data_IF_083655417506
#
_entry.id   IF_083655417506
#
_cell.length_a   1.000
_cell.length_b   1.000
_cell.length_c   1.000
_cell.angle_alpha   90.00
_cell.angle_beta   90.00
_cell.angle_gamma   90.00
#
_symmetry.space_group_name_H-M   'P 1'
#
loop_
_entity.id
_entity.type
_entity.pdbx_description
1 polymer ?
#
# COMPACT_ATOMS: atom_id res chain seq x y z
N UNK A 1 4.42 -17.22 32.97
CA UNK A 1 4.82 -16.66 31.96
C UNK A 1 4.58 -14.64 32.58
N UNK A 2 5.73 -13.66 32.40
CA UNK A 2 5.97 -12.24 32.77
C UNK A 2 4.28 -11.97 31.67
N UNK A 3 3.33 -10.90 32.21
CA UNK A 3 2.60 -10.16 31.58
C UNK A 3 3.61 -8.79 30.68
N UNK A 4 4.55 -9.01 30.66
CA UNK A 4 5.12 -8.06 29.67
C UNK A 4 5.75 -8.19 28.35
N UNK A 5 5.93 -9.40 27.54
CA UNK A 5 5.91 -10.22 26.71
C UNK A 5 5.07 -10.17 25.69
N UNK A 6 3.61 -9.96 26.04
CA UNK A 6 2.75 -9.83 25.12
C UNK A 6 2.48 -8.65 24.23
N UNK A 7 3.18 -7.84 24.55
CA UNK A 7 2.82 -5.76 24.32
C UNK A 7 3.25 -5.55 22.79
N UNK A 8 4.28 -6.46 22.88
CA UNK A 8 5.45 -6.64 21.47
C UNK A 8 4.18 -7.48 20.54
N UNK A 9 3.52 -8.27 20.47
CA UNK A 9 2.91 -9.34 19.71
C UNK A 9 2.27 -7.96 18.43
N UNK A 10 2.43 -8.48 16.84
CA UNK A 10 1.53 -8.23 15.97
C UNK A 10 0.20 -7.93 16.20
N UNK A 11 -0.34 -7.13 15.73
CA UNK A 11 -1.93 -7.18 15.85
C UNK A 11 -2.89 -7.56 14.62
N UNK A 12 -3.62 -8.52 15.29
CA UNK A 12 -4.21 -9.51 13.63
C UNK A 12 -5.99 -9.02 14.02
N UNK A 13 -6.23 -8.29 13.22
CA UNK A 13 -7.05 -7.66 13.07
C UNK A 13 -8.72 -8.60 12.73
N UNK A 14 -9.48 -8.18 12.86
CA UNK A 14 -10.27 -9.55 12.10
C UNK A 14 -11.10 -9.42 10.61
N UNK A 15 -11.85 -10.18 10.40
CA UNK A 15 -12.06 -9.98 8.57
C UNK A 15 -12.96 -8.56 8.69
N UNK A 16 -14.10 -8.21 9.67
CA UNK A 16 -14.73 -7.55 9.29
C UNK A 16 -14.17 -6.07 9.65
N UNK A 17 -12.88 -5.72 10.07
CA UNK A 17 -12.34 -4.59 10.34
C UNK A 17 -11.89 -4.15 9.50
N UNK A 18 -11.05 -5.14 8.67
CA UNK A 18 -10.39 -5.08 7.28
C UNK A 18 -10.88 -4.88 6.00
N UNK A 19 -12.54 -5.63 6.34
CA UNK A 19 -13.46 -5.25 4.93
C UNK A 19 -13.78 -3.69 5.19
N UNK A 20 -14.25 -2.76 6.57
CA UNK A 20 -13.96 -1.57 6.85
C UNK A 20 -12.72 -0.45 6.57
N UNK A 21 -11.58 -1.29 6.53
CA UNK A 21 -10.69 -0.28 6.45
C UNK A 21 -10.18 -0.76 4.58
N UNK A 22 -10.61 -1.77 4.25
CA UNK A 22 -10.63 -2.12 2.79
C UNK A 22 -11.53 -0.93 2.14
N UNK A 23 -13.19 -0.33 2.45
CA UNK A 23 -13.29 0.64 1.55
C UNK A 23 -12.98 2.03 2.19
N UNK A 24 -12.03 2.15 3.27
CA UNK A 24 -11.62 3.24 3.38
C UNK A 24 -10.61 3.59 2.88
N UNK A 25 -9.52 2.86 2.60
CA UNK A 25 -8.47 2.93 2.02
C UNK A 25 -8.04 2.87 0.13
N UNK A 26 -9.11 1.75 0.28
CA UNK A 26 -8.93 1.31 -1.31
C UNK A 26 -10.31 1.87 -2.68
N UNK A 27 -11.44 2.30 -1.84
CA UNK A 27 -12.39 2.69 -2.45
C UNK A 27 -12.39 4.67 -2.52
N UNK A 28 -11.07 5.01 -2.48
CA UNK A 28 -10.96 6.44 -2.23
C UNK A 28 -10.78 6.87 -3.94
N UNK A 29 -11.79 7.82 -3.84
CA UNK A 29 -12.02 8.45 -5.29
C UNK A 29 -10.58 9.26 -5.61
N UNK A 30 -9.74 8.55 -6.25
CA UNK A 30 -8.69 8.93 -7.03
C UNK A 30 -8.98 10.71 -7.45
N UNK A 31 -7.66 11.39 -6.82
CA UNK A 31 -7.81 12.94 -7.31
C UNK A 31 -7.38 12.76 -8.56
N UNK A 32 -7.78 13.91 -9.79
CA UNK A 32 -7.59 13.67 -10.86
C UNK A 32 -5.88 14.04 -11.16
N UNK A 33 -5.19 13.63 -11.74
CA UNK A 33 -3.74 13.97 -11.53
C UNK A 33 -3.57 14.84 -13.16
N UNK A 34 -3.85 16.23 -13.05
CA UNK A 34 -3.51 16.94 -13.36
C UNK A 34 -2.36 16.94 -14.93
N UNK A 35 -1.49 16.34 -14.24
CA UNK A 35 -0.07 16.32 -15.41
C UNK A 35 -0.57 15.85 -16.29
N UNK A 36 -1.68 14.63 -15.90
CA UNK A 36 -1.64 13.43 -17.25
C UNK A 36 -3.12 14.28 -17.87
N UNK A 37 -3.84 14.67 -17.40
CA UNK A 37 -4.85 15.83 -17.92
C UNK A 37 -4.37 16.89 -19.31
N UNK A 38 -3.14 17.95 -18.67
CA UNK A 38 -2.33 18.55 -19.47
C UNK A 38 -1.34 17.56 -20.42
N UNK A 39 -1.07 16.06 -20.36
CA UNK A 39 -0.45 15.56 -21.52
C UNK A 39 -1.52 15.20 -22.94
N UNK A 40 -2.61 14.71 -22.14
CA UNK A 40 -3.75 14.12 -23.02
C UNK A 40 -4.65 15.36 -23.84
N UNK A 41 -4.64 16.74 -22.99
CA UNK A 41 -5.15 18.05 -23.87
C UNK A 41 -3.83 18.63 -24.81
N UNK A 42 -2.58 18.43 -24.30
CA UNK A 42 -1.67 19.21 -25.14
C UNK A 42 -1.96 17.94 -27.01
N UNK A 43 -1.58 16.38 -26.62
CA UNK A 43 -1.51 15.66 -27.50
C UNK A 43 -2.73 15.83 -28.44
N UNK A 44 -3.93 15.65 -27.35
CA UNK A 44 -5.11 16.44 -28.71
C UNK A 44 -5.35 17.78 -29.24
N UNK A 45 -4.85 18.51 -28.56
CA UNK A 45 -4.58 20.13 -28.97
C UNK A 45 -3.22 19.79 -30.30
N UNK A 46 -2.04 19.01 -30.12
CA UNK A 46 -1.22 19.17 -31.44
C UNK A 46 -1.54 18.41 -32.26
N UNK A 47 -2.87 17.23 -31.97
CA UNK A 47 -3.35 16.80 -33.17
C UNK A 47 -4.65 17.33 -33.82
N UNK A 48 -5.16 18.37 -33.50
CA UNK A 48 -6.31 19.54 -33.84
C UNK A 48 -5.69 19.42 -35.25
N UNK A 49 -4.75 19.99 -35.63
CA UNK A 49 -4.35 20.38 -37.12
C UNK A 49 -4.45 18.88 -37.86
N UNK A 50 -4.11 17.64 -37.86
CA UNK A 50 -3.98 16.59 -38.34
C UNK A 50 -5.23 16.02 -38.98
N UNK A 51 -5.44 15.72 -40.46
CA UNK A 51 -6.62 15.31 -40.90
C UNK A 51 -7.52 14.73 -40.49
N UNK A 52 -8.32 14.04 -40.56
CA UNK A 52 -9.32 12.80 -39.59
C UNK A 52 -9.51 12.08 -41.52
N UNK A 53 -8.84 10.91 -41.63
CA UNK A 53 -9.04 9.67 -42.11
C UNK A 53 -10.17 8.99 -41.77
N UNK A 54 -11.49 8.95 -42.87
CA UNK A 54 -12.74 8.06 -42.31
C UNK A 54 -12.43 6.58 -43.28
N UNK A 55 -11.62 5.99 -42.95
CA UNK A 55 -11.20 5.02 -43.60
C UNK A 55 -11.88 3.62 -43.15
N UNK A 56 -12.13 3.97 -41.38
CA UNK A 56 -12.60 2.78 -40.79
C UNK A 56 -13.88 2.74 -39.77
N UNK A 57 -14.35 1.59 -39.86
CA UNK A 57 -15.97 1.48 -39.62
C UNK A 57 -15.87 1.90 -38.32
N UNK A 58 -17.27 1.98 -37.34
CA UNK A 58 -16.80 2.45 -36.28
C UNK A 58 -16.39 1.76 -35.20
N UNK A 59 -15.78 1.41 -34.34
CA UNK A 59 -15.29 0.57 -33.21
C UNK A 59 -16.10 0.50 -32.49
N UNK A 60 -16.13 -0.73 -32.30
CA UNK A 60 -17.22 -1.58 -31.01
C UNK A 60 -16.54 -1.63 -29.47
N UNK A 61 -17.39 -1.01 -28.71
CA UNK A 61 -16.48 -1.31 -27.50
C UNK A 61 -17.67 -2.42 -26.34
N UNK A 62 -16.63 -3.02 -25.85
CA UNK A 62 -17.34 -4.04 -24.86
C UNK A 62 -17.83 -3.49 -23.28
N UNK A 63 -17.22 -2.38 -23.00
CA UNK A 63 -17.66 -1.79 -21.94
C UNK A 63 -16.96 -0.48 -22.12
N UNK A 64 -18.15 0.91 -21.37
CA UNK A 64 -17.86 2.55 -21.25
C UNK A 64 -16.39 2.67 -20.56
N UNK A 65 -16.08 1.50 -20.10
CA UNK A 65 -14.20 1.38 -19.48
C UNK A 65 -13.49 1.66 -20.62
N UNK A 66 -14.00 0.65 -21.63
CA UNK A 66 -13.29 0.60 -22.66
C UNK A 66 -13.36 1.68 -23.71
N UNK A 67 -14.36 2.10 -24.01
CA UNK A 67 -14.29 3.24 -24.82
C UNK A 67 -13.85 4.45 -23.79
N UNK A 68 -13.78 4.60 -22.74
CA UNK A 68 -13.31 6.09 -21.88
C UNK A 68 -12.00 5.85 -22.45
N UNK A 69 -11.06 4.42 -22.12
CA UNK A 69 -9.78 4.65 -22.36
C UNK A 69 -9.20 4.44 -24.11
N UNK A 70 -10.00 4.34 -25.16
CA UNK A 70 -9.77 4.49 -25.98
C UNK A 70 -9.73 6.09 -26.62
N UNK A 71 -10.62 6.59 -26.21
CA UNK A 71 -11.30 7.85 -26.37
C UNK A 71 -10.04 8.87 -25.53
N UNK A 72 -9.49 8.47 -24.64
CA UNK A 72 -8.58 8.91 -23.96
C UNK A 72 -6.64 8.70 -24.37
N UNK A 73 -6.84 7.75 -25.36
CA UNK A 73 -5.95 7.25 -25.91
C UNK A 73 -4.92 7.93 -27.20
N UNK A 74 -3.98 8.60 -27.39
CA UNK A 74 -3.78 9.91 -28.42
C UNK A 74 -4.48 10.49 -28.67
N UNK A 75 -4.81 10.35 -30.14
CA UNK A 75 -6.01 11.90 -30.35
C UNK A 75 -7.22 10.97 -30.82
N UNK A 76 -7.58 10.16 -30.07
CA UNK A 76 -8.95 9.34 -30.99
C UNK A 76 -9.96 10.41 -30.24
N UNK A 77 -10.11 10.86 -28.97
CA UNK A 77 -11.34 11.84 -28.86
C UNK A 77 -11.45 13.30 -30.37
N UNK A 78 -10.06 13.69 -30.69
CA UNK A 78 -10.47 14.87 -31.76
C UNK A 78 -11.15 13.95 -33.06
N UNK A 79 -10.37 12.85 -33.53
CA UNK A 79 -10.83 11.81 -34.56
C UNK A 79 -12.42 11.49 -34.16
N UNK A 80 -12.84 11.07 -33.40
CA UNK A 80 -14.12 10.66 -33.33
C UNK A 80 -15.10 11.67 -33.21
N UNK A 81 -15.27 12.82 -32.45
CA UNK A 81 -15.65 13.74 -32.58
C UNK A 81 -15.77 14.72 -33.69
N UNK A 82 -15.07 14.39 -34.86
CA UNK A 82 -14.29 15.11 -35.93
C UNK A 82 -14.07 16.64 -35.44
N UNK A 83 -13.53 16.97 -34.55
CA UNK A 83 -12.98 17.89 -34.28
C UNK A 83 -11.50 18.54 -35.15
N UNK A 84 -11.52 18.22 -35.69
CA UNK A 84 -9.73 17.97 -36.75
C UNK A 84 -9.95 18.82 -37.90
N UNK A 85 -8.83 19.20 -38.37
CA UNK A 85 -8.83 19.72 -39.97
C UNK A 85 -9.42 18.87 -40.89
N UNK A 86 -10.35 19.54 -42.01
CA UNK A 86 -11.33 18.93 -42.61
C UNK A 86 -10.46 18.19 -43.92
N UNK A 87 -10.49 17.00 -44.10
CA UNK A 87 -10.09 16.02 -44.65
C UNK A 87 -10.90 15.25 -45.95
N UNK A 88 -10.57 15.71 -47.25
CA UNK A 88 -11.58 14.95 -48.31
C UNK A 88 -10.82 14.17 -48.90
N UNK A 89 -11.43 13.10 -49.01
CA UNK A 89 -10.65 12.00 -49.66
C UNK A 89 -11.14 12.08 -51.42
N UNK A 90 -10.94 12.65 -52.34
CA UNK A 90 -10.91 12.49 -53.54
C UNK A 90 -11.48 11.60 -54.30
N UNK A 91 -11.56 10.54 -53.50
CA UNK A 91 -11.54 9.18 -54.04
C UNK A 91 -13.23 8.66 -53.94
N UNK A 92 -13.96 9.08 -53.21
CA UNK A 92 -15.24 8.95 -52.32
C UNK A 92 -16.38 9.32 -52.91
N UNK A 93 -16.35 10.74 -53.43
CA UNK A 93 -17.67 11.13 -53.65
C UNK A 93 -18.16 12.02 -55.00
N UNK A 94 -17.10 11.91 -55.82
CA UNK A 94 -16.52 12.54 -57.40
C UNK A 94 -16.67 14.12 -57.01
N UNK A 95 -16.41 14.68 -58.03
CA UNK A 95 -15.92 15.61 -58.11
C UNK A 95 -16.24 17.24 -57.74
N UNK A 96 -17.91 17.21 -58.20
CA UNK A 96 -18.92 17.69 -58.12
C UNK A 96 -18.85 18.13 -56.94
N UNK A 97 -19.48 17.21 -56.03
CA UNK A 97 -19.76 16.82 -54.66
C UNK A 97 -18.41 17.81 -53.89
N UNK A 98 -17.35 17.16 -54.26
CA UNK A 98 -16.02 17.81 -53.29
C UNK A 98 -16.01 19.78 -53.47
N UNK A 99 -16.26 20.32 -54.98
CA UNK A 99 -16.52 21.34 -54.90
C UNK A 99 -17.67 22.24 -54.74
N UNK A 100 -18.67 21.39 -54.18
CA UNK A 100 -20.23 21.97 -53.86
C UNK A 100 -19.19 22.46 -52.20
N UNK A 101 -18.97 20.90 -51.44
CA UNK A 101 -18.37 21.05 -49.93
C UNK A 101 -17.10 22.28 -49.37
N UNK A 102 -16.32 21.78 -50.15
CA UNK A 102 -15.42 22.95 -50.17
C UNK A 102 -15.51 24.54 -50.66
N UNK A 103 -16.79 24.90 -50.97
CA UNK A 103 -17.58 26.28 -51.64
C UNK A 103 -17.82 26.69 -50.33
N UNK A 104 -19.00 25.66 -50.02
CA UNK A 104 -19.79 25.58 -48.09
C UNK A 104 -18.76 25.78 -47.27
N UNK A 105 -17.42 25.11 -46.74
CA UNK A 105 -16.42 25.16 -46.28
C UNK A 105 -15.66 26.68 -45.91
N UNK A 106 -15.58 27.20 -47.70
CA UNK A 106 -15.02 28.60 -47.46
C UNK A 106 -16.08 29.53 -47.17
N UNK A 107 -17.31 29.39 -47.18
CA UNK A 107 -18.45 30.47 -46.42
C UNK A 107 -18.22 30.44 -45.29
N UNK A 108 -17.98 29.48 -44.82
CA UNK A 108 -17.83 28.74 -43.21
C UNK A 108 -16.61 29.62 -42.76
N UNK A 109 -15.86 30.11 -43.42
CA UNK A 109 -14.55 30.54 -43.19
C UNK A 109 -13.26 29.99 -43.11
N UNK A 110 -13.50 28.33 -43.21
CA UNK A 110 -12.13 27.38 -43.42
C UNK A 110 -11.33 28.01 -44.38
N UNK A 111 -9.68 27.66 -44.48
CA UNK A 111 -8.81 28.04 -44.84
C UNK A 111 -8.15 27.05 -45.40
N UNK A 112 -8.13 26.84 -47.24
CA UNK A 112 -7.76 25.77 -47.56
C UNK A 112 -5.58 26.10 -47.48
N UNK A 113 -5.38 24.48 -47.11
CA UNK A 113 -3.40 24.81 -46.92
C UNK A 113 -3.09 24.39 -47.94
N UNK A 114 -1.94 25.28 -48.27
CA UNK A 114 -1.26 24.81 -49.46
C UNK A 114 -0.29 23.80 -48.77
N UNK A 115 0.32 23.07 -50.22
CA UNK A 115 1.25 21.50 -49.90
C UNK A 115 2.33 21.83 -48.84
N UNK A 116 2.86 23.38 -49.37
CA UNK A 116 4.45 24.11 -48.59
C UNK A 116 3.80 24.11 -46.97
N UNK A 117 2.46 24.83 -46.93
CA UNK A 117 2.34 24.86 -44.79
C UNK A 117 2.59 23.39 -44.41
N UNK A 118 3.78 22.92 -44.33
CA UNK A 118 4.20 22.30 -43.83
C UNK A 118 3.63 21.32 -42.16
N UNK A 119 3.26 20.57 -41.97
CA UNK A 119 3.07 19.60 -40.80
C UNK A 119 1.83 18.81 -40.80
N UNK A 120 0.60 18.98 -42.37
CA UNK A 120 -0.63 18.45 -42.20
C UNK A 120 -0.34 17.41 -43.70
N UNK A 121 0.61 17.85 -44.33
CA UNK A 121 1.10 17.01 -45.32
C UNK A 121 2.10 15.92 -45.67
N UNK A 122 1.44 14.97 -44.44
CA UNK A 122 2.19 13.78 -44.18
C UNK A 122 3.08 12.93 -45.92
N UNK A 123 3.42 12.42 -46.01
CA UNK A 123 4.25 12.30 -47.11
C UNK A 123 3.08 10.83 -48.03
N UNK A 124 1.95 10.77 -47.56
CA UNK A 124 1.17 9.57 -47.85
C UNK A 124 0.04 10.33 -48.48
N UNK A 125 0.14 11.87 -48.66
CA UNK A 125 -1.31 12.48 -48.90
C UNK A 125 -1.15 13.29 -50.45
N UNK A 126 -0.53 12.52 -51.45
CA UNK A 126 -1.04 12.65 -52.68
C UNK A 126 -2.11 13.10 -53.39
N UNK A 127 -3.24 13.89 -53.99
CA UNK A 127 -4.31 14.18 -54.19
C UNK A 127 -5.23 14.22 -53.28
N UNK A 128 -5.64 14.87 -51.86
CA UNK A 128 -5.87 15.43 -50.66
C UNK A 128 -6.39 17.01 -50.56
N UNK A 129 -7.86 17.35 -50.76
CA UNK A 129 -7.93 18.70 -50.13
C UNK A 129 -8.10 18.86 -48.78
N UNK A 130 -7.18 19.77 -48.07
CA UNK A 130 -7.14 19.79 -46.52
C UNK A 130 -7.80 21.07 -46.49
N UNK A 131 -8.50 21.93 -45.45
CA UNK A 131 -8.59 22.87 -44.88
C UNK A 131 -8.84 23.16 -43.31
N UNK A 132 -8.20 24.12 -42.94
CA UNK A 132 -7.87 24.65 -41.84
C UNK A 132 -9.13 24.96 -41.01
N UNK A 133 -10.09 24.97 -40.19
CA UNK A 133 -10.80 25.69 -39.17
C UNK A 133 -10.88 26.63 -38.92
N UNK A 134 -11.65 28.26 -39.24
CA UNK A 134 -11.34 29.34 -38.02
C UNK A 134 -11.11 29.35 -36.87
N UNK A 135 -9.90 30.31 -36.50
CA UNK A 135 -10.04 30.18 -35.07
C UNK A 135 -10.81 30.64 -33.98
N UNK A 136 -11.90 30.76 -34.20
CA UNK A 136 -13.14 31.05 -33.44
C UNK A 136 -13.54 29.78 -33.27
N UNK A 137 -13.16 28.49 -34.09
CA UNK A 137 -14.15 27.06 -33.99
C UNK A 137 -13.34 26.65 -33.09
N UNK A 138 -11.72 26.83 -33.78
CA UNK A 138 -10.04 26.28 -32.86
C UNK A 138 -10.37 26.45 -31.47
N UNK A 139 -10.61 27.87 -30.95
CA UNK A 139 -10.92 28.31 -29.57
C UNK A 139 -11.95 27.21 -28.98
N UNK A 140 -13.43 27.21 -29.23
CA UNK A 140 -14.61 26.50 -29.40
C UNK A 140 -13.85 24.89 -28.94
N UNK A 141 -13.71 24.35 -29.90
CA UNK A 141 -13.33 23.03 -29.95
C UNK A 141 -12.30 22.25 -28.60
N UNK A 142 -11.11 23.81 -28.79
CA UNK A 142 -10.49 23.07 -27.18
C UNK A 142 -10.60 22.91 -26.05
N UNK A 143 -11.70 24.02 -25.91
CA UNK A 143 -12.26 24.27 -24.80
C UNK A 143 -12.93 23.09 -25.06
N UNK A 144 -13.79 22.37 -25.77
CA UNK A 144 -15.00 21.40 -25.19
C UNK A 144 -13.43 20.12 -25.01
N UNK A 145 -12.44 20.06 -25.78
CA UNK A 145 -11.91 19.08 -25.49
C UNK A 145 -11.71 18.92 -24.07
N UNK A 146 -10.50 20.28 -23.38
CA UNK A 146 -10.72 20.01 -21.89
C UNK A 146 -11.44 19.77 -20.92
N UNK A 147 -12.95 20.15 -20.94
CA UNK A 147 -14.16 19.89 -20.50
C UNK A 147 -14.36 18.05 -20.70
N UNK A 148 -13.67 17.63 -22.09
CA UNK A 148 -14.47 16.53 -22.09
C UNK A 148 -13.50 15.05 -21.66
N UNK A 149 -11.97 15.84 -21.75
CA UNK A 149 -11.28 14.86 -20.89
C UNK A 149 -11.41 14.80 -19.47
N UNK A 150 -11.40 15.83 -18.72
CA UNK A 150 -11.96 16.30 -17.27
C UNK A 150 -13.18 15.20 -17.00
N UNK A 151 -14.23 15.43 -17.61
CA UNK A 151 -15.41 14.43 -17.74
C UNK A 151 -15.15 13.14 -18.09
N UNK A 152 -14.37 12.94 -18.45
CA UNK A 152 -14.25 11.14 -19.15
C UNK A 152 -13.25 10.77 -18.12
N UNK A 153 -12.36 11.40 -17.53
CA UNK A 153 -11.70 10.93 -16.39
C UNK A 153 -12.29 11.05 -15.37
N UNK A 154 -13.06 11.69 -14.61
CA UNK A 154 -14.52 11.65 -13.67
C UNK A 154 -15.42 10.32 -13.70
N UNK A 155 -15.62 9.75 -14.83
CA UNK A 155 -16.17 8.94 -15.29
C UNK A 155 -15.53 7.39 -15.03
N UNK A 156 -14.25 7.64 -15.78
CA UNK A 156 -13.69 6.60 -15.24
C UNK A 156 -13.55 6.30 -14.10
N UNK A 157 -12.71 7.18 -13.31
CA UNK A 157 -12.10 6.99 -11.76
C UNK A 157 -13.46 6.33 -11.35
N UNK A 158 -15.03 7.01 -11.44
CA UNK A 158 -16.06 6.73 -10.47
C UNK A 158 -16.38 4.79 -11.12
N UNK A 159 -16.29 5.10 -12.12
CA UNK A 159 -16.86 3.50 -13.06
C UNK A 159 -15.54 2.20 -12.01
N UNK A 160 -14.23 2.49 -12.47
CA UNK A 160 -13.22 1.90 -11.17
C UNK A 160 -13.40 1.85 -10.05
N UNK A 161 -13.98 3.17 -9.13
CA UNK A 161 -14.33 3.25 -7.85
C UNK A 161 -15.44 1.73 -7.65
N UNK A 162 -16.40 1.87 -8.39
CA UNK A 162 -17.50 1.07 -8.49
C UNK A 162 -17.05 -0.30 -8.42
N UNK A 163 -15.69 -1.15 -9.22
CA UNK A 163 -15.36 -2.31 -9.48
C UNK A 163 -14.69 -2.29 -8.42
N UNK A 164 -14.39 -1.49 -7.80
CA UNK A 164 -13.54 -1.70 -5.71
C UNK A 164 -14.78 -1.67 -5.21
N UNK A 165 -15.69 -1.30 -5.18
CA UNK A 165 -16.71 -1.65 -4.17
C UNK A 165 -17.59 -2.81 -3.91
N UNK A 166 -16.76 -3.77 -4.74
CA UNK A 166 -17.50 -5.22 -4.87
C UNK A 166 -17.25 -5.70 -3.34
N UNK A 167 -18.02 -6.46 -3.36
CA UNK A 167 -17.93 -7.21 -2.14
C UNK A 167 -17.53 -8.15 -1.91
N UNK A 168 -16.74 -9.42 -3.19
CA UNK A 168 -16.57 -10.40 -3.54
C UNK A 168 -14.71 -9.70 -2.99
N UNK A 169 -14.36 -8.94 -3.73
CA UNK A 169 -13.10 -7.93 -3.74
C UNK A 169 -12.82 -7.37 -2.21
N UNK A 170 -13.60 -7.30 -1.70
CA UNK A 170 -13.30 -6.85 -0.40
C UNK A 170 -13.17 -8.11 0.72
N UNK A 171 -13.58 -8.56 0.31
CA UNK A 171 -13.90 -9.79 1.34
C UNK A 171 -12.51 -10.71 1.01
N UNK A 172 -11.96 -10.98 0.00
CA UNK A 172 -10.85 -11.45 -0.74
C UNK A 172 -9.19 -10.26 -0.21
N UNK A 173 -9.59 -9.82 -0.38
CA UNK A 173 -8.73 -8.42 0.27
C UNK A 173 -8.27 -8.61 1.46
N UNK A 174 -9.28 -9.19 2.46
CA UNK A 174 -9.36 -8.84 3.83
C UNK A 174 -9.13 -10.24 4.63
N UNK A 175 -9.58 -11.78 3.23
CA UNK A 175 -9.02 -12.56 4.02
C UNK A 175 -7.72 -12.96 3.79
N UNK A 176 -6.91 -12.30 2.60
CA UNK A 176 -5.63 -12.59 2.53
C UNK A 176 -4.66 -11.88 3.50
N UNK A 177 -5.35 -10.23 3.76
CA UNK A 177 -4.57 -9.79 4.65
C UNK A 177 -4.72 -10.27 6.57
N UNK A 178 -5.95 -11.03 6.67
CA UNK A 178 -6.15 -11.38 7.93
C UNK A 178 -4.97 -12.66 8.15
N UNK A 179 -4.67 -13.26 6.61
CA UNK A 179 -3.90 -14.62 6.65
C UNK A 179 -2.72 -14.22 7.18
N UNK A 180 -2.50 -12.95 6.40
CA UNK A 180 -0.93 -12.65 6.31
C UNK A 180 -0.56 -12.08 7.67
N UNK A 181 -1.30 -11.40 8.86
CA UNK A 181 -1.41 -10.83 9.88
C UNK A 181 -1.62 -11.83 10.92
N UNK A 182 -2.23 -12.65 10.65
CA UNK A 182 -2.13 -14.36 11.38
C UNK A 182 -0.80 -15.15 11.30
N UNK A 183 -0.22 -15.38 10.48
CA UNK A 183 1.28 -16.04 9.59
C UNK A 183 1.62 -15.21 10.37
N UNK A 184 2.62 -13.80 10.55
CA UNK A 184 3.50 -13.03 11.18
C UNK A 184 2.91 -13.22 12.57
N UNK A 185 1.94 -13.44 13.48
CA UNK A 185 1.41 -13.62 15.00
C UNK A 185 2.02 -14.81 15.09
N UNK A 186 1.82 -16.57 14.45
CA UNK A 186 2.48 -16.97 14.53
C UNK A 186 3.89 -17.45 14.58
N UNK A 187 4.22 -16.70 14.04
CA UNK A 187 6.38 -16.81 13.65
C UNK A 187 6.26 -15.84 15.04
N UNK A 188 5.77 -14.82 14.95
CA UNK A 188 6.58 -14.20 16.65
C UNK A 188 5.97 -14.96 17.50
N UNK A 189 5.20 -15.99 18.32
CA UNK A 189 4.58 -16.47 19.03
C UNK A 189 6.26 -17.99 18.84
N UNK A 190 6.40 -18.35 17.55
CA UNK A 190 7.27 -19.35 17.51
C UNK A 190 9.01 -18.56 18.05
N UNK A 191 9.26 -17.35 17.59
CA UNK A 191 10.16 -17.09 18.13
C UNK A 191 10.57 -16.60 19.57
N UNK A 192 9.19 -16.29 20.16
CA UNK A 192 9.39 -16.41 21.28
C UNK A 192 9.32 -17.51 22.10
N UNK A 193 8.90 -18.77 21.69
CA UNK A 193 9.10 -20.21 22.58
C UNK A 193 10.33 -20.48 22.02
N UNK A 194 10.50 -20.56 21.02
CA UNK A 194 12.50 -20.90 20.89
C UNK A 194 13.30 -20.18 21.31
N UNK A 195 13.41 -18.76 21.67
CA UNK A 195 13.99 -17.94 22.56
C UNK A 195 13.89 -18.29 24.41
N UNK A 196 12.91 -18.33 24.30
CA UNK A 196 12.53 -19.47 26.10
C UNK A 196 13.30 -20.50 26.06
N UNK A 197 13.07 -21.08 25.16
CA UNK A 197 13.32 -22.57 25.36
C UNK A 197 14.75 -22.88 25.62
N UNK A 198 15.74 -21.81 24.25
CA UNK A 198 17.24 -21.78 24.32
C UNK A 198 17.46 -21.55 26.18
N UNK A 199 16.76 -20.31 26.35
CA UNK A 199 17.05 -19.93 27.81
C UNK A 199 17.42 -20.41 28.48
N UNK A 200 16.00 -21.12 28.56
CA UNK A 200 15.80 -22.12 29.72
C UNK A 200 17.09 -23.58 29.77
N UNK A 201 17.07 -23.77 28.41
CA UNK A 201 18.25 -24.75 28.32
C UNK A 201 19.71 -24.49 28.32
N UNK A 202 19.88 -22.98 28.04
CA UNK A 202 21.04 -22.44 28.59
C UNK A 202 20.99 -22.25 30.54
N UNK A 203 20.39 -22.23 30.65
CA UNK A 203 20.16 -22.57 32.32
C UNK A 203 20.31 -23.70 32.78
N UNK A 204 19.66 -25.13 32.05
CA UNK A 204 20.00 -26.27 32.49
C UNK A 204 21.48 -26.83 32.41
N UNK A 205 21.64 -26.41 31.26
CA UNK A 205 22.96 -26.82 31.26
C UNK A 205 23.68 -26.37 31.74
N UNK A 206 23.92 -24.89 32.02
CA UNK A 206 24.73 -23.99 33.26
C UNK A 206 24.61 -24.84 34.64
N UNK A 207 23.57 -24.59 34.88
CA UNK A 207 23.03 -24.74 36.28
C UNK A 207 22.29 -26.05 37.19
N UNK A 208 22.20 -27.15 35.87
CA UNK A 208 21.44 -27.90 36.93
C UNK A 208 22.07 -28.93 37.99
N UNK A 209 23.18 -29.07 37.70
CA UNK A 209 23.71 -29.41 38.80
C UNK A 209 23.92 -28.76 40.03
N UNK A 210 23.18 -27.84 40.37
CA UNK A 210 23.34 -26.60 41.60
C UNK A 210 21.72 -26.61 41.59
N UNK A 211 20.61 -27.37 41.16
CA UNK A 211 19.18 -26.86 41.65
C UNK A 211 19.06 -27.63 42.66
N UNK A 212 18.91 -28.69 43.03
CA UNK A 212 19.00 -29.74 44.30
C UNK A 212 19.63 -28.92 45.25
N UNK A 213 20.59 -28.68 45.05
CA UNK A 213 21.66 -28.20 46.83
C UNK A 213 20.12 -26.59 46.64
N UNK A 214 20.31 -25.68 45.52
CA UNK A 214 19.79 -24.47 45.69
C UNK A 214 18.21 -24.60 46.37
N UNK A 215 17.43 -25.19 45.91
CA UNK A 215 15.73 -25.73 46.64
C UNK A 215 16.15 -26.58 47.34
N UNK A 216 17.20 -27.04 48.30
CA UNK A 216 17.07 -27.79 49.60
C UNK A 216 17.05 -26.63 50.49
N UNK A 217 16.96 -25.35 50.22
CA UNK A 217 16.87 -24.18 51.16
C UNK A 217 15.69 -23.73 51.17
N UNK A 218 15.01 -23.08 52.08
CA UNK A 218 14.31 -21.87 52.16
C UNK A 218 14.36 -20.26 51.93
N UNK A 219 16.12 -20.27 52.05
CA UNK A 219 16.73 -19.24 51.54
C UNK A 219 18.47 -19.34 51.41
N UNK A 220 18.56 -18.14 50.81
CA UNK A 220 20.03 -17.68 50.33
C UNK A 220 20.54 -16.68 50.11
N UNK A 221 21.70 -16.21 50.47
CA UNK A 221 22.27 -14.82 50.76
C UNK A 221 23.29 -14.93 49.00
N UNK A 222 23.47 -13.59 48.21
CA UNK A 222 23.57 -14.13 46.42
C UNK A 222 24.89 -14.35 46.80
N UNK A 223 25.70 -13.79 47.91
CA UNK A 223 27.32 -14.22 47.63
C UNK A 223 27.78 -15.93 48.05
N UNK A 224 26.72 -16.40 48.76
CA UNK A 224 26.77 -18.09 48.81
C UNK A 224 26.71 -18.52 47.49
N UNK A 225 25.47 -17.94 46.67
CA UNK A 225 25.29 -18.34 45.79
C UNK A 225 26.34 -18.27 44.19
N UNK A 226 26.63 -17.00 44.37
CA UNK A 226 27.97 -16.51 43.51
C UNK A 226 29.17 -18.06 43.85
N UNK A 227 29.58 -17.87 45.36
CA UNK A 227 30.48 -18.72 45.50
C UNK A 227 29.97 -20.52 45.16
N UNK A 228 29.23 -20.79 44.81
CA UNK A 228 28.56 -22.01 44.85
C UNK A 228 28.39 -22.46 43.10
N UNK A 229 28.19 -21.02 42.41
CA UNK A 229 28.01 -21.20 41.24
C UNK A 229 29.59 -20.76 39.99
N UNK A 230 30.62 -20.40 41.09
CA UNK A 230 31.61 -19.93 40.62
C UNK A 230 32.08 -18.83 39.53
N UNK A 231 32.05 -19.54 38.60
CA UNK A 231 32.16 -17.84 37.90
C UNK A 231 30.92 -17.51 36.55
N UNK A 232 29.97 -17.83 37.15
CA UNK A 232 28.56 -17.63 36.61
C UNK A 232 28.06 -16.20 36.43
N UNK A 233 27.77 -15.45 35.70
CA UNK A 233 27.45 -13.57 35.80
C UNK A 233 26.07 -13.88 36.74
N UNK A 234 26.60 -12.62 37.50
CA UNK A 234 25.39 -12.26 38.37
C UNK A 234 24.26 -12.63 37.74
N UNK A 235 23.64 -11.76 36.80
CA UNK A 235 22.53 -12.04 35.86
C UNK A 235 21.85 -13.26 35.50
N UNK A 236 22.69 -14.15 35.18
CA UNK A 236 22.14 -15.80 35.29
C UNK A 236 22.28 -16.32 36.49
N UNK A 237 22.65 -16.28 37.66
CA UNK A 237 22.20 -16.81 39.12
C UNK A 237 20.85 -16.24 39.56
N UNK A 238 20.34 -14.65 39.16
CA UNK A 238 19.21 -14.17 39.64
C UNK A 238 17.94 -14.72 38.68
N UNK A 239 18.44 -15.01 37.33
CA UNK A 239 17.38 -15.61 36.18
C UNK A 239 17.13 -17.10 36.64
N UNK A 240 18.21 -18.07 37.45
CA UNK A 240 18.07 -19.33 37.71
C UNK A 240 17.38 -19.24 39.07
N UNK A 241 17.42 -18.22 40.45
CA UNK A 241 16.57 -18.12 41.18
C UNK A 241 14.93 -17.73 41.16
N UNK A 242 14.78 -16.51 40.29
CA UNK A 242 13.22 -16.69 39.77
C UNK A 242 12.89 -18.00 38.83
N UNK A 243 13.40 -18.65 38.21
CA UNK A 243 12.78 -20.26 37.78
C UNK A 243 13.11 -21.09 38.78
N UNK A 244 13.61 -21.05 39.78
CA UNK A 244 13.21 -22.13 40.46
C UNK A 244 12.08 -21.28 42.22
N UNK A 245 11.57 -20.21 41.45
CA UNK A 245 10.69 -19.41 42.31
C UNK A 245 11.21 -18.93 43.76
N UNK A 246 12.34 -18.55 43.82
CA UNK A 246 13.07 -17.42 44.82
C UNK A 246 12.58 -15.91 44.46
N UNK A 247 12.35 -15.04 45.34
CA UNK A 247 11.74 -14.02 45.63
C UNK A 247 13.01 -12.92 46.22
N UNK A 248 13.42 -11.72 45.91
CA UNK A 248 14.40 -10.81 46.63
C UNK A 248 13.66 -10.35 47.44
N UNK A 249 14.04 -10.64 48.91
CA UNK A 249 13.86 -9.36 49.88
C UNK A 249 14.52 -8.92 50.85
N UNK A 250 14.28 -7.77 51.27
CA UNK A 250 15.16 -7.39 52.49
C UNK A 250 14.50 -7.22 53.93
N UNK A 251 15.07 -7.78 54.72
CA UNK A 251 14.55 -8.52 56.31
C UNK A 251 15.64 -7.52 57.13
N UNK A 252 15.11 -7.43 58.76
CA UNK A 252 15.84 -7.82 59.40
C UNK A 252 16.28 -8.90 60.57
N UNK A 253 17.73 -9.05 60.43
CA UNK A 253 18.37 -10.55 60.97
C UNK A 253 18.69 -10.64 62.08
N UNK A 254 19.37 -11.47 62.58
CA UNK A 254 19.76 -11.96 63.89
C UNK A 254 21.14 -10.72 64.36
N UNK A 255 21.10 -10.13 63.54
CA UNK A 255 22.46 -9.25 63.87
C UNK A 255 21.76 -7.77 64.01
N UNK A 256 20.12 -7.98 64.06
CA UNK A 256 19.40 -6.05 64.02
C UNK A 256 19.59 -5.58 62.29
N UNK A 257 20.63 -5.99 61.88
CA UNK A 257 20.40 -5.19 60.86
C UNK A 257 19.83 -5.48 59.31
N UNK A 258 19.10 -4.66 58.44
CA UNK A 258 18.66 -5.41 57.43
C UNK A 258 19.86 -5.96 55.95
N UNK A 259 19.25 -7.11 55.54
CA UNK A 259 20.35 -7.64 54.40
C UNK A 259 19.21 -8.17 53.55
N UNK A 260 20.04 -8.33 52.24
CA UNK A 260 19.37 -8.60 50.73
C UNK A 260 19.30 -10.25 51.01
N UNK A 261 18.51 -10.91 51.05
CA UNK A 261 17.85 -12.16 50.46
C UNK A 261 17.13 -12.87 49.47
N UNK A 262 17.81 -13.74 48.93
CA UNK A 262 16.50 -14.52 48.16
C UNK A 262 15.65 -15.59 48.46
N UNK A 263 14.59 -15.96 49.22
CA UNK A 263 13.91 -16.84 49.64
C UNK A 263 12.78 -17.55 48.96
N UNK A 264 12.37 -18.72 48.68
CA UNK A 264 11.35 -19.44 48.49
C UNK A 264 9.96 -18.47 48.49
N UNK A 265 9.54 -18.49 47.31
CA UNK A 265 8.04 -17.36 47.13
C UNK A 265 7.49 -17.97 48.47
N UNK A 266 7.06 -19.23 48.87
CA UNK A 266 5.77 -19.87 49.42
C UNK A 266 6.62 -19.92 51.18
N UNK A 267 7.80 -19.06 51.56
CA UNK A 267 8.61 -19.30 52.65
C UNK A 267 8.54 -17.51 52.74
N UNK A 268 8.36 -16.80 51.91
CA UNK A 268 8.78 -15.47 52.41
C UNK A 268 7.70 -14.45 53.12
N UNK A 269 6.75 -15.39 54.09
CA UNK A 269 5.77 -14.88 54.99
C UNK A 269 6.03 -15.25 56.37
N UNK A 270 6.64 -16.64 55.87
CA UNK A 270 6.47 -17.63 57.19
C UNK A 270 8.37 -18.38 58.18
N UNK A 271 8.93 -17.49 57.23
CA UNK A 271 10.38 -17.69 57.84
C UNK A 271 10.48 -17.09 58.90
N UNK A 272 11.09 -17.47 60.12
CA UNK A 272 11.53 -17.07 61.06
C UNK A 272 13.19 -15.79 60.53
N UNK A 273 12.75 -15.06 60.12
CA UNK A 273 14.30 -14.05 59.81
C UNK A 273 15.11 -13.71 60.68
N UNK A 274 14.64 -13.79 61.94
CA UNK A 274 15.41 -13.25 63.36
C UNK A 274 16.14 -14.54 63.68
N UNK A 275 16.17 -15.71 63.23
CA UNK A 275 16.79 -17.01 63.59
C UNK A 275 17.98 -16.84 62.57
N UNK A 276 18.49 -15.97 61.36
CA UNK A 276 19.06 -16.27 60.66
C UNK A 276 20.51 -15.15 60.87
N UNK A 277 21.56 -16.24 61.02
CA UNK A 277 22.79 -15.18 61.31
C UNK A 277 23.15 -15.07 59.96
N UNK A 278 23.34 -13.72 59.65
CA UNK A 278 24.34 -13.46 58.37
C UNK A 278 25.86 -14.14 58.75
N UNK A 279 26.39 -14.31 57.95
CA UNK A 279 27.77 -14.98 57.60
C UNK A 279 28.49 -14.10 56.41
N UNK A 280 29.68 -13.20 57.43
CA UNK A 280 30.27 -12.50 55.82
C UNK A 280 31.62 -13.39 55.33
#
# INVERSE_FOLDING_TARGET
MSIATTNTLPNVQTVEELIKDYYRTQVIKSEIDLEHVDKVVNFNRASYNLPYISTSAPKAFTSRKDEIKYLLSGSNLVKENKLCAYHHEYIREGLQQLLVKHDELLKEGYKTVSSQEHNLFHQLSVNKLIMKKPNNMIETDIKFIKEKIVLLLEELNDIERKEKMDVVKATNWAQNKHSEQKAAYDKAIAELAASEANSLNDMYVNFSQYFDSIESRDYWFFDELKDMCGNASNKDIEEVLTHLNFTHLRKYLADDKQHKLWVKESEAENLDYKSIQYKK
#
